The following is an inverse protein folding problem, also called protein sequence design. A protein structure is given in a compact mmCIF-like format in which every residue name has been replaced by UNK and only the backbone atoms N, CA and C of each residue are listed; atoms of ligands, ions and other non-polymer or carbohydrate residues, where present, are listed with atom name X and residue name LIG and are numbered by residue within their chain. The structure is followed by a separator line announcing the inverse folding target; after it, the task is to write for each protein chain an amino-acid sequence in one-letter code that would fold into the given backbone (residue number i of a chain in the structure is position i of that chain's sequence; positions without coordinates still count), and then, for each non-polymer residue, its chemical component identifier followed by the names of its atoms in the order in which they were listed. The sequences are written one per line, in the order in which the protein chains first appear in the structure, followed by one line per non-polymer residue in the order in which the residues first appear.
data_IF_062828248623
#
_entry.id   IF_062828248623
#
_cell.length_a   1.000
_cell.length_b   1.000
_cell.length_c   1.000
_cell.angle_alpha   90.00
_cell.angle_beta   90.00
_cell.angle_gamma   90.00
#
_symmetry.space_group_name_H-M   'P 1'
#
loop_
_entity.id
_entity.type
_entity.pdbx_description
1 polymer ?
#
# COMPACT_ATOMS: atom_id res chain seq x y z
N UNK A 1 60.37 31.47 -29.68
CA UNK A 1 59.51 30.46 -28.66
C UNK A 1 58.22 30.80 -28.91
N UNK A 2 57.35 29.84 -29.32
CA UNK A 2 55.81 30.12 -29.43
C UNK A 2 55.57 28.85 -27.92
N UNK A 3 54.73 29.81 -27.62
CA UNK A 3 52.67 29.51 -27.51
C UNK A 3 52.13 28.02 -27.63
N UNK A 4 51.52 27.82 -26.59
CA UNK A 4 49.80 27.17 -26.81
C UNK A 4 50.40 25.50 -26.43
N UNK A 5 49.20 24.73 -26.21
CA UNK A 5 48.35 24.54 -26.01
C UNK A 5 47.64 22.78 -24.64
N UNK A 6 46.22 23.32 -24.86
CA UNK A 6 45.39 22.46 -23.34
C UNK A 6 45.49 20.58 -24.07
N UNK A 7 45.24 20.39 -22.81
CA UNK A 7 44.06 19.25 -22.25
C UNK A 7 44.28 18.82 -21.16
N UNK A 8 43.29 18.68 -20.24
CA UNK A 8 42.00 18.07 -19.95
C UNK A 8 42.05 16.64 -20.01
N UNK A 9 42.04 15.85 -18.78
CA UNK A 9 41.47 14.61 -19.03
C UNK A 9 40.87 14.49 -17.46
N UNK A 10 39.68 14.49 -18.11
CA UNK A 10 38.29 13.95 -16.54
C UNK A 10 38.56 12.83 -15.86
N UNK A 11 38.50 12.73 -15.09
CA UNK A 11 38.48 11.27 -14.09
C UNK A 11 36.83 11.36 -13.33
N UNK A 12 35.68 11.25 -14.43
CA UNK A 12 34.48 10.86 -13.76
C UNK A 12 34.33 9.98 -13.39
N UNK A 13 34.54 9.30 -11.97
CA UNK A 13 34.35 8.23 -11.17
C UNK A 13 32.53 8.21 -11.18
N UNK A 14 32.05 8.20 -12.03
CA UNK A 14 30.33 7.49 -12.04
C UNK A 14 30.40 6.28 -10.96
N UNK A 15 30.26 7.07 -10.20
CA UNK A 15 29.73 5.87 -9.18
C UNK A 15 28.19 5.32 -9.41
N UNK A 16 27.89 4.85 -10.36
CA UNK A 16 26.86 3.84 -10.81
C UNK A 16 26.73 3.40 -9.38
N UNK A 17 25.71 3.60 -8.54
CA UNK A 17 25.10 3.69 -7.24
C UNK A 17 23.41 3.10 -8.06
N UNK A 18 23.83 1.74 -8.14
CA UNK A 18 22.66 0.98 -8.64
C UNK A 18 21.83 0.95 -7.37
N UNK A 19 21.31 1.73 -7.37
CA UNK A 19 19.76 1.83 -5.87
C UNK A 19 18.98 0.88 -7.04
N UNK A 20 19.14 -0.15 -6.79
CA UNK A 20 17.80 -1.12 -6.63
C UNK A 20 16.62 -0.25 -6.58
N UNK A 21 15.61 -0.05 -7.86
CA UNK A 21 14.09 0.74 -7.66
C UNK A 21 13.70 -0.25 -6.37
N UNK A 22 13.22 0.67 -5.59
CA UNK A 22 12.34 -0.29 -4.40
C UNK A 22 10.89 -0.53 -5.50
N UNK A 23 10.86 -2.02 -5.51
CA UNK A 23 9.86 -2.69 -6.21
C UNK A 23 8.46 -2.24 -5.02
N UNK A 24 7.89 -1.24 -4.89
CA UNK A 24 7.22 -1.03 -4.01
C UNK A 24 5.77 -1.57 -4.42
N UNK A 25 4.95 -2.00 -3.05
CA UNK A 25 3.60 -3.14 -3.01
C UNK A 25 2.62 -2.74 -3.63
N UNK A 26 2.19 -3.33 -3.85
CA UNK A 26 0.38 -3.51 -3.84
C UNK A 26 0.06 -3.87 -2.10
N UNK A 27 -0.44 -2.36 -2.18
CA UNK A 27 -1.50 -2.07 -0.96
C UNK A 27 -1.65 -2.99 0.24
N UNK A 28 -0.47 -3.89 1.22
CA UNK A 28 -0.63 -4.48 1.77
C UNK A 28 -1.27 -3.78 3.39
N UNK A 29 -0.56 -2.65 3.40
CA UNK A 29 -0.96 -1.29 4.13
C UNK A 29 -2.51 -1.42 5.15
N UNK A 30 -3.56 -1.79 4.63
CA UNK A 30 -5.10 -1.79 5.02
C UNK A 30 -5.53 -2.65 5.33
N UNK A 31 -5.22 -4.07 5.11
CA UNK A 31 -5.26 -5.73 5.89
C UNK A 31 -4.39 -5.66 7.06
N UNK A 32 -2.95 -5.07 6.69
CA UNK A 32 -1.90 -4.89 8.22
C UNK A 32 -2.96 -3.95 9.20
N UNK A 33 -2.99 -2.89 8.88
CA UNK A 33 -3.91 -2.16 9.66
C UNK A 33 -5.00 -2.84 10.65
N UNK A 34 -6.10 -3.57 9.95
CA UNK A 34 -7.12 -3.40 10.56
C UNK A 34 -6.88 -5.11 11.25
N UNK A 35 -6.05 -5.98 10.91
CA UNK A 35 -5.50 -7.13 11.62
C UNK A 35 -4.98 -6.92 12.90
N UNK A 36 -3.94 -5.37 13.12
CA UNK A 36 -3.27 -4.57 13.70
C UNK A 36 -4.14 -5.04 15.18
N UNK A 37 -5.47 -4.60 15.25
CA UNK A 37 -6.46 -4.49 16.46
C UNK A 37 -6.47 -6.17 17.53
N UNK A 38 -6.14 -6.99 16.66
CA UNK A 38 -5.64 -7.91 17.72
C UNK A 38 -4.74 -8.85 16.86
N UNK A 39 -3.86 -8.88 16.70
CA UNK A 39 -2.64 -9.40 15.89
C UNK A 39 -2.71 -10.84 16.37
N UNK A 40 -2.74 -10.98 17.41
CA UNK A 40 -2.32 -12.59 17.53
C UNK A 40 -4.32 -13.39 17.33
N UNK A 41 -5.72 -12.74 17.03
CA UNK A 41 -6.79 -13.51 16.38
C UNK A 41 -5.73 -14.12 15.23
N UNK A 42 -7.15 -15.27 15.16
CA UNK A 42 -6.96 -16.45 14.17
C UNK A 42 -7.40 -15.70 13.02
N UNK A 43 -8.28 -14.60 12.70
CA UNK A 43 -8.94 -14.15 11.84
C UNK A 43 -7.72 -13.31 11.30
N UNK A 44 -7.28 -12.15 12.05
CA UNK A 44 -6.21 -11.52 11.60
C UNK A 44 -5.21 -12.13 11.16
N UNK A 45 -4.88 -13.23 11.59
CA UNK A 45 -3.73 -14.11 11.04
C UNK A 45 -3.75 -14.88 9.09
N UNK A 46 -5.21 -15.14 9.27
CA UNK A 46 -5.87 -15.96 8.19
C UNK A 46 -6.22 -15.14 6.91
N UNK A 47 -6.43 -13.74 7.11
CA UNK A 47 -6.41 -12.47 6.32
C UNK A 47 -5.30 -12.05 6.21
N UNK A 48 -4.51 -11.60 6.99
CA UNK A 48 -3.11 -11.24 6.51
C UNK A 48 -2.21 -11.96 5.92
N UNK A 49 -2.25 -13.61 6.43
CA UNK A 49 -1.71 -14.35 5.01
C UNK A 49 -2.42 -14.41 3.34
N UNK A 50 -3.41 -14.44 3.62
CA UNK A 50 -4.64 -13.97 2.26
C UNK A 50 -3.86 -12.81 1.71
N UNK A 51 -3.90 -11.51 1.68
CA UNK A 51 -3.51 -10.53 1.40
C UNK A 51 -1.86 -10.52 1.02
N UNK A 52 -1.28 -10.94 1.83
CA UNK A 52 0.56 -11.24 1.29
C UNK A 52 0.50 -12.29 0.02
N UNK A 53 -0.12 -13.22 0.13
CA UNK A 53 -0.34 -14.27 -0.96
C UNK A 53 -1.02 -12.85 -2.19
N UNK A 54 -1.67 -12.26 -1.67
CA UNK A 54 -2.37 -11.39 -3.34
C UNK A 54 -1.42 -10.42 -3.80
N UNK A 55 -0.90 -9.65 -2.04
CA UNK A 55 0.06 -8.69 -2.91
C UNK A 55 1.53 -9.37 -3.53
N UNK A 56 2.04 -10.56 -2.99
CA UNK A 56 2.78 -11.39 -4.10
C UNK A 56 2.59 -11.98 -5.72
N UNK A 57 1.23 -12.53 -5.64
CA UNK A 57 0.45 -12.52 -7.11
C UNK A 57 0.73 -10.81 -8.32
N UNK A 58 0.21 -9.75 -7.34
CA UNK A 58 0.16 -8.08 -7.91
C UNK A 58 1.87 -8.22 -8.22
N UNK A 59 2.74 -8.27 -7.38
CA UNK A 59 3.82 -7.82 -7.55
C UNK A 59 4.52 -9.20 -8.96
N UNK A 60 3.64 -10.31 -8.95
CA UNK A 60 5.05 -10.89 -9.83
C UNK A 60 4.25 -10.44 -11.10
N UNK A 61 2.90 -10.33 -10.94
CA UNK A 61 1.72 -9.59 -12.25
C UNK A 61 2.71 -8.66 -12.97
N UNK A 62 3.17 -7.50 -11.86
CA UNK A 62 3.63 -6.30 -12.25
C UNK A 62 4.75 -6.85 -12.95
N UNK A 63 5.93 -7.18 -12.95
CA UNK A 63 7.14 -7.99 -13.01
C UNK A 63 6.85 -8.33 -14.66
N UNK A 64 6.10 -8.92 -15.08
CA UNK A 64 5.54 -9.52 -16.45
C UNK A 64 6.59 -10.30 -16.95
N UNK A 65 7.18 -10.90 -16.18
CA UNK A 65 8.52 -11.79 -16.32
C UNK A 65 8.58 -13.39 -16.70
N UNK A 66 7.14 -13.76 -16.11
CA UNK A 66 6.56 -15.25 -16.00
C UNK A 66 6.01 -15.83 -17.39
N UNK A 67 6.09 -17.03 -17.59
CA UNK A 67 5.41 -17.83 -18.53
C UNK A 67 4.11 -17.96 -17.97
N UNK A 68 3.95 -18.47 -17.26
CA UNK A 68 2.64 -18.55 -15.99
C UNK A 68 2.94 -17.72 -14.60
N UNK A 69 1.50 -17.51 -14.08
CA UNK A 69 1.74 -17.05 -12.40
C UNK A 69 0.39 -18.23 -11.81
N UNK A 70 0.58 -19.81 -12.54
CA UNK A 70 -0.31 -21.14 -11.59
C UNK A 70 0.31 -21.25 -10.29
N UNK A 71 1.11 -20.96 -9.75
CA UNK A 71 1.90 -21.02 -8.56
C UNK A 71 1.51 -19.93 -7.40
N UNK A 72 1.68 -18.72 -8.28
CA UNK A 72 1.22 -17.25 -7.22
C UNK A 72 -0.22 -17.62 -7.02
N UNK A 73 -1.15 -17.75 -8.38
CA UNK A 73 -2.70 -17.89 -8.48
C UNK A 73 -3.37 -19.05 -6.89
N UNK A 74 -2.38 -20.09 -6.92
CA UNK A 74 -2.57 -21.18 -6.61
C UNK A 74 -2.69 -20.69 -5.10
N UNK A 75 -1.29 -20.44 -4.27
CA UNK A 75 -1.48 -20.02 -3.03
C UNK A 75 -2.03 -18.68 -2.67
N UNK A 76 -3.06 -17.85 -3.59
CA UNK A 76 -4.33 -17.24 -3.35
C UNK A 76 -5.41 -17.95 -3.19
N UNK A 77 -5.51 -18.81 -3.81
CA UNK A 77 -7.10 -19.86 -3.61
C UNK A 77 -6.84 -20.15 -2.72
N UNK A 78 -6.16 -21.00 -2.04
CA UNK A 78 -5.44 -22.14 -0.95
C UNK A 78 -5.95 -21.24 0.52
N UNK A 79 -5.33 -19.59 0.65
CA UNK A 79 -5.45 -18.42 1.65
C UNK A 79 -6.70 -18.22 1.56
N UNK A 80 -7.42 -18.18 0.99
CA UNK A 80 -9.06 -17.95 0.52
C UNK A 80 -9.49 -19.05 0.62
N UNK A 81 -9.12 -20.49 0.43
CA UNK A 81 -9.93 -21.38 1.23
C UNK A 81 -9.85 -21.58 2.23
N UNK A 82 -8.47 -21.19 3.52
CA UNK A 82 -8.96 -21.78 4.66
C UNK A 82 -9.80 -20.63 5.34
N UNK A 83 -9.61 -19.60 4.51
CA UNK A 83 -10.40 -18.14 4.88
C UNK A 83 -12.18 -18.97 5.37
N UNK A 84 -12.63 -18.93 3.90
CA UNK A 84 -13.83 -19.16 3.50
C UNK A 84 -14.05 -20.64 4.32
N UNK A 85 -13.50 -21.82 4.98
CA UNK A 85 -13.25 -23.14 5.72
C UNK A 85 -14.02 -22.25 7.17
N UNK A 86 -13.35 -21.49 7.70
CA UNK A 86 -13.75 -20.71 8.92
C UNK A 86 -14.85 -20.49 8.66
N UNK A 87 -14.62 -19.06 8.08
CA UNK A 87 -15.37 -17.51 8.28
C UNK A 87 -16.85 -17.78 7.43
N UNK A 88 -17.13 -18.35 6.08
CA UNK A 88 -17.99 -18.39 5.08
C UNK A 88 -19.16 -18.00 6.00
N UNK A 89 -19.51 -19.30 6.77
CA UNK A 89 -20.98 -19.05 7.92
C UNK A 89 -20.98 -18.76 9.32
N UNK A 90 -19.83 -18.52 9.96
CA UNK A 90 -19.78 -18.15 10.76
C UNK A 90 -19.06 -16.90 10.66
N UNK A 91 -19.17 -15.55 10.77
CA UNK A 91 -18.12 -14.68 10.89
C UNK A 91 -17.81 -14.84 12.22
N UNK A 92 -16.13 -14.15 11.95
CA UNK A 92 -15.39 -13.64 13.48
C UNK A 92 -16.55 -13.11 14.47
N UNK A 93 -16.27 -12.98 15.64
CA UNK A 93 -16.76 -12.35 16.64
C UNK A 93 -17.02 -10.69 16.46
N UNK A 94 -15.97 -9.60 15.66
CA UNK A 94 -16.09 -8.89 15.82
C UNK A 94 -16.82 -8.16 14.10
N UNK A 95 -17.33 -9.31 13.57
CA UNK A 95 -17.88 -9.10 12.50
C UNK A 95 -19.44 -10.09 12.99
N UNK A 96 -19.71 -10.63 13.56
CA UNK A 96 -20.95 -11.32 14.29
C UNK A 96 -21.76 -10.64 13.65
N UNK A 97 -22.16 -9.41 13.73
CA UNK A 97 -23.43 -8.74 13.35
C UNK A 97 -23.49 -7.92 12.00
N UNK A 98 -22.10 -8.44 11.17
CA UNK A 98 -22.02 -8.09 9.70
C UNK A 98 -23.10 -8.45 8.87
N UNK A 99 -24.16 -7.78 8.59
CA UNK A 99 -25.55 -8.04 7.42
C UNK A 99 -24.68 -8.65 6.35
N UNK A 100 -24.13 -7.80 6.27
CA UNK A 100 -23.36 -7.95 4.52
C UNK A 100 -21.94 -9.08 4.32
N UNK A 101 -21.95 -9.68 5.64
CA UNK A 101 -20.69 -10.49 5.63
C UNK A 101 -20.50 -11.78 4.20
N UNK A 102 -21.77 -12.28 3.99
CA UNK A 102 -21.70 -13.41 3.39
C UNK A 102 -21.23 -12.67 1.99
N UNK A 103 -22.15 -11.40 1.42
CA UNK A 103 -22.29 -10.88 -0.01
C UNK A 103 -20.54 -11.11 0.14
N UNK A 104 -19.89 -9.88 0.91
CA UNK A 104 -18.55 -9.46 1.00
C UNK A 104 -17.45 -10.35 0.84
N UNK A 105 -17.43 -12.11 1.74
CA UNK A 105 -16.99 -13.38 1.06
C UNK A 105 -17.41 -13.39 -0.82
N UNK A 106 -18.48 -13.17 -0.54
CA UNK A 106 -18.65 -14.24 -1.96
C UNK A 106 -18.29 -13.10 -3.41
N UNK A 107 -18.22 -11.65 -3.10
CA UNK A 107 -17.81 -11.12 -3.66
C UNK A 107 -16.01 -11.15 -3.84
N UNK A 108 -15.40 -11.49 -3.36
CA UNK A 108 -14.05 -11.75 -3.04
C UNK A 108 -13.85 -13.16 -3.66
N UNK A 109 -14.59 -13.91 -3.24
CA UNK A 109 -14.35 -15.22 -4.79
C UNK A 109 -14.63 -15.35 -5.40
N UNK A 110 -15.57 -14.01 -6.67
CA UNK A 110 -15.63 -14.26 -7.68
C UNK A 110 -14.72 -12.66 -7.63
N UNK A 111 -14.07 -12.25 -7.46
CA UNK A 111 -12.74 -11.05 -8.00
C UNK A 111 -12.06 -12.15 -7.61
N UNK A 112 -11.53 -13.26 -7.46
CA UNK A 112 -10.66 -14.21 -7.54
C UNK A 112 -10.21 -15.03 -8.79
N UNK A 113 -11.91 -15.62 -9.25
CA UNK A 113 -12.17 -16.58 -9.62
C UNK A 113 -11.94 -15.17 -10.89
N UNK A 114 -12.07 -14.53 -11.32
CA UNK A 114 -11.97 -13.49 -12.58
C UNK A 114 -10.37 -13.03 -12.81
N UNK A 115 -9.64 -13.03 -11.45
CA UNK A 115 -8.04 -12.81 -11.66
C UNK A 115 -7.13 -14.22 -12.41
N UNK A 116 -7.96 -15.10 -11.33
CA UNK A 116 -7.44 -16.52 -12.53
C UNK A 116 -8.20 -16.60 -13.93
N UNK A 117 -9.09 -15.90 -14.44
CA UNK A 117 -9.48 -16.24 -15.72
C UNK A 117 -8.38 -15.23 -16.24
N UNK A 118 -8.37 -14.26 -16.08
CA UNK A 118 -7.65 -13.33 -16.94
C UNK A 118 -5.79 -13.73 -16.66
N UNK A 119 -5.48 -13.81 -15.73
CA UNK A 119 -4.05 -15.07 -15.79
C UNK A 119 -4.27 -16.13 -17.01
N UNK A 120 -4.92 -17.17 -17.10
CA UNK A 120 -5.46 -18.06 -18.17
C UNK A 120 -5.64 -17.68 -19.62
N UNK A 121 -6.13 -16.20 -19.23
CA UNK A 121 -6.03 -15.88 -21.03
C UNK A 121 -4.74 -15.18 -21.06
N UNK A 122 -4.08 -14.94 -20.50
CA UNK A 122 -2.43 -14.20 -20.82
C UNK A 122 -2.59 -12.43 -20.41
N UNK A 123 -3.83 -12.17 -20.22
CA UNK A 123 -4.31 -10.45 -19.81
C UNK A 123 -3.67 -10.05 -18.45
N UNK A 124 -2.28 -9.90 -18.50
CA UNK A 124 -1.58 -9.93 -17.34
C UNK A 124 -1.36 -8.61 -16.39
N UNK A 125 -1.93 -7.65 -17.93
CA UNK A 125 -2.40 -6.13 -16.84
C UNK A 125 -3.31 -6.04 -16.34
N UNK A 126 -4.41 -6.61 -17.09
CA UNK A 126 -6.01 -6.54 -16.50
C UNK A 126 -6.11 -7.51 -14.92
N UNK A 127 -5.12 -8.34 -14.95
CA UNK A 127 -5.46 -9.33 -13.56
C UNK A 127 -4.31 -8.36 -12.94
N UNK A 128 -2.99 -7.82 -13.04
CA UNK A 128 -3.07 -6.98 -12.10
C UNK A 128 -3.63 -5.86 -11.53
N UNK A 129 -4.59 -5.12 -12.44
CA UNK A 129 -5.31 -4.20 -11.90
C UNK A 129 -6.54 -4.85 -11.20
N UNK A 130 -7.13 -5.76 -11.55
CA UNK A 130 -7.82 -6.64 -10.38
C UNK A 130 -6.76 -7.36 -9.21
N UNK A 131 -6.08 -7.63 -9.09
CA UNK A 131 -5.42 -7.45 -8.21
C UNK A 131 -5.70 -6.42 -6.93
N UNK A 132 -5.42 -5.53 -7.94
CA UNK A 132 -5.72 -3.83 -6.78
C UNK A 132 -6.86 -3.74 -6.77
N UNK A 133 -7.98 -3.82 -7.28
CA UNK A 133 -9.07 -3.73 -7.01
C UNK A 133 -9.74 -4.56 -5.91
N UNK A 134 -9.23 -6.03 -5.91
CA UNK A 134 -9.35 -6.76 -4.65
C UNK A 134 -8.98 -6.24 -3.23
N UNK A 135 -7.61 -5.87 -3.53
CA UNK A 135 -6.80 -5.64 -2.63
C UNK A 135 -7.56 -4.25 -1.70
N UNK A 136 -8.48 -3.13 -2.12
CA UNK A 136 -8.35 -2.02 -1.64
C UNK A 136 -9.98 -2.44 -1.71
N UNK A 137 -10.93 -3.64 -1.79
CA UNK A 137 -11.69 -4.38 -1.50
C UNK A 137 -11.93 -4.78 0.11
N UNK A 138 -10.32 -5.51 0.20
CA UNK A 138 -10.27 -6.19 1.98
C UNK A 138 -11.27 -5.03 2.91
N UNK A 139 -10.85 -3.98 3.00
CA UNK A 139 -10.79 -3.06 4.29
C UNK A 139 -12.69 -3.21 4.35
N UNK A 140 -13.40 -3.60 3.39
CA UNK A 140 -15.00 -3.98 3.47
C UNK A 140 -15.38 -4.67 4.86
N UNK A 141 -13.59 -6.03 4.84
CA UNK A 141 -13.92 -7.13 6.14
C UNK A 141 -14.19 -6.26 7.33
N UNK A 142 -13.80 -5.43 7.53
CA UNK A 142 -13.71 -4.66 9.10
C UNK A 142 -14.17 -3.37 9.35
N UNK A 143 -15.15 -3.25 8.47
CA UNK A 143 -16.01 -2.05 8.90
C UNK A 143 -16.82 -2.22 10.20
N UNK A 144 -17.43 -3.28 10.11
CA UNK A 144 -17.97 -3.72 11.01
C UNK A 144 -18.03 -4.20 12.54
N UNK A 145 -16.00 -4.04 12.81
CA UNK A 145 -15.52 -4.31 13.41
C UNK A 145 -15.58 -2.92 14.66
N UNK A 146 -16.33 -2.13 14.31
CA UNK A 146 -16.20 -0.74 15.43
C UNK A 146 -14.70 0.36 14.88
N UNK A 147 -14.60 0.69 14.16
CA UNK A 147 -13.30 1.40 13.66
C UNK A 147 -12.89 2.60 14.75
N UNK A 148 -11.97 2.32 15.24
CA UNK A 148 -12.04 3.98 16.06
C UNK A 148 -11.46 5.48 15.18
N UNK A 149 -11.70 6.40 15.25
CA UNK A 149 -11.24 7.39 14.47
C UNK A 149 -9.87 7.48 13.47
N UNK A 150 -8.95 7.09 14.99
CA UNK A 150 -7.60 6.96 14.73
C UNK A 150 -7.39 5.76 13.48
N UNK A 151 -8.24 4.99 13.81
CA UNK A 151 -7.88 3.41 12.61
C UNK A 151 -9.18 3.72 11.14
N UNK A 152 -10.09 4.99 11.07
CA UNK A 152 -10.53 5.52 10.21
C UNK A 152 -9.40 6.56 9.18
N UNK A 153 -8.74 7.14 10.17
CA UNK A 153 -7.92 7.98 9.62
C UNK A 153 -6.63 7.29 9.02
N UNK A 154 -5.91 5.93 9.63
CA UNK A 154 -5.47 4.98 8.95
C UNK A 154 -5.58 4.67 7.65
N UNK A 155 -6.94 3.93 7.26
CA UNK A 155 -7.76 4.15 6.24
C UNK A 155 -7.66 5.10 4.96
N UNK A 156 -8.02 5.80 5.66
CA UNK A 156 -8.15 7.04 4.75
C UNK A 156 -6.87 7.54 3.85
N UNK A 157 -5.69 7.57 4.82
CA UNK A 157 -4.39 7.48 3.79
C UNK A 157 -4.16 6.63 3.35
N UNK A 158 -4.23 5.35 3.43
CA UNK A 158 -4.06 4.29 2.45
C UNK A 158 -4.86 4.62 1.42
N UNK A 159 -6.28 4.49 1.41
CA UNK A 159 -7.17 4.92 0.06
C UNK A 159 -6.80 6.31 -0.48
N UNK A 160 -6.11 6.82 0.24
CA UNK A 160 -5.54 8.47 -0.67
C UNK A 160 -4.64 8.12 -1.42
N UNK A 161 -3.41 7.32 -0.49
CA UNK A 161 -2.05 7.16 -1.34
C UNK A 161 -2.41 6.03 -2.59
N UNK A 162 -2.98 4.93 -2.50
CA UNK A 162 -3.21 4.27 -3.58
C UNK A 162 -4.20 5.04 -4.79
N UNK A 163 -5.06 6.03 -4.59
CA UNK A 163 -5.49 7.18 -5.40
C UNK A 163 -4.68 7.89 -5.98
N UNK A 164 -3.67 8.27 -5.58
CA UNK A 164 -2.50 9.15 -5.78
C UNK A 164 -1.76 8.39 -6.99
N UNK A 165 -1.63 7.49 -6.50
CA UNK A 165 -0.61 5.97 -7.52
C UNK A 165 -1.41 6.13 -8.90
N UNK A 166 -3.13 6.13 -8.19
CA UNK A 166 -3.40 5.84 -10.06
C UNK A 166 -3.70 6.94 -10.35
N UNK A 167 -4.29 8.17 -9.74
CA UNK A 167 -4.09 9.35 -10.48
C UNK A 167 -2.50 10.05 -11.31
N UNK A 168 -1.72 9.55 -10.64
CA UNK A 168 -0.56 9.37 -11.42
C UNK A 168 -0.21 8.71 -12.40
N UNK A 169 -0.12 7.74 -12.56
CA UNK A 169 -0.54 7.11 -13.42
C UNK A 169 -1.55 7.14 -14.64
N UNK A 170 -2.65 7.88 -14.32
CA UNK A 170 -3.53 7.73 -15.03
C UNK A 170 -3.11 9.57 -15.52
N UNK A 171 -1.59 10.86 -15.38
CA UNK A 171 -1.95 12.09 -15.57
C UNK A 171 -2.83 12.91 -15.34
N UNK A 172 -3.68 12.19 -14.20
CA UNK A 172 -5.14 12.72 -13.66
C UNK A 172 -4.12 14.26 -12.48
N UNK A 173 -3.81 15.18 -13.20
CA UNK A 173 -3.54 16.64 -12.20
C UNK A 173 -4.05 16.82 -11.57
N UNK A 174 -5.04 17.16 -11.75
CA UNK A 174 -6.25 17.67 -10.92
C UNK A 174 -6.47 16.94 -9.09
N UNK A 175 -6.88 15.58 -10.07
CA UNK A 175 -6.98 14.50 -8.73
C UNK A 175 -5.72 14.18 -8.07
N UNK A 176 -4.16 14.15 -8.49
CA UNK A 176 -2.98 14.08 -8.33
C UNK A 176 -2.96 15.20 -7.20
N UNK A 177 -2.93 16.47 -7.35
CA UNK A 177 -2.90 17.49 -6.38
C UNK A 177 -3.97 17.30 -5.17
N UNK A 178 -5.19 16.94 -5.49
CA UNK A 178 -6.03 17.21 -4.40
C UNK A 178 -5.90 16.22 -3.49
N UNK A 179 -5.53 15.24 -4.06
CA UNK A 179 -4.93 13.55 -3.25
C UNK A 179 -4.09 14.39 -2.35
N UNK A 180 -3.09 14.93 -2.55
CA UNK A 180 -1.92 15.48 -2.07
C UNK A 180 -2.46 16.15 -0.92
N UNK A 181 -3.41 17.02 -1.02
CA UNK A 181 -3.85 18.01 0.02
C UNK A 181 -4.61 17.52 1.33
N UNK A 182 -5.41 16.28 0.84
CA UNK A 182 -6.08 15.28 1.41
C UNK A 182 -5.02 14.78 2.20
N UNK A 183 -4.07 14.00 2.01
CA UNK A 183 -2.58 13.30 2.89
C UNK A 183 -1.98 14.39 3.89
N UNK A 184 -2.08 15.80 3.16
CA UNK A 184 -1.66 16.65 4.16
C UNK A 184 -2.57 17.11 5.57
N UNK A 185 -3.66 16.80 5.16
CA UNK A 185 -4.59 16.98 6.06
C UNK A 185 -4.72 16.10 7.22
N UNK A 186 -4.42 15.06 6.38
CA UNK A 186 -4.26 13.24 7.57
C UNK A 186 -3.30 13.67 8.41
N UNK A 187 -1.64 14.00 7.56
CA UNK A 187 -0.89 14.25 8.36
C UNK A 187 -1.27 15.50 9.47
N UNK A 188 -1.96 16.32 9.52
CA UNK A 188 -2.39 16.99 10.77
C UNK A 188 -2.85 16.24 11.80
N UNK A 189 -3.70 15.41 10.96
CA UNK A 189 -4.52 13.98 12.10
C UNK A 189 -3.87 13.43 12.88
N UNK A 190 -2.55 12.77 12.54
CA UNK A 190 -1.87 11.76 12.69
C UNK A 190 -1.09 12.66 13.70
N UNK A 191 -0.69 13.79 14.04
CA UNK A 191 0.01 14.60 14.62
C UNK A 191 -0.38 14.35 16.36
N UNK A 192 -1.69 14.85 16.72
CA UNK A 192 -1.71 14.34 17.78
C UNK A 192 -1.51 13.02 18.66
N UNK A 193 -1.25 12.32 17.58
CA UNK A 193 -1.59 10.55 17.87
C UNK A 193 -0.22 10.23 18.00
N UNK A 194 0.81 10.66 17.24
CA UNK A 194 2.07 10.26 17.25
C UNK A 194 2.64 11.06 18.98
N UNK A 195 2.40 12.06 19.42
CA UNK A 195 2.74 12.96 20.76
C UNK A 195 3.92 13.49 20.68
N UNK A 196 4.48 13.97 21.55
CA UNK A 196 5.91 14.57 21.83
C UNK A 196 7.27 14.02 21.11
N UNK A 197 7.02 12.83 20.69
CA UNK A 197 8.25 12.34 19.94
C UNK A 197 8.91 12.73 18.84
N UNK A 198 10.21 13.51 18.88
CA UNK A 198 11.20 13.76 18.22
C UNK A 198 11.29 13.08 17.03
N UNK A 199 11.16 11.69 17.27
CA UNK A 199 11.72 11.08 15.75
C UNK A 199 10.51 10.80 15.05
N UNK A 200 9.32 11.47 15.83
CA UNK A 200 8.67 11.32 14.65
C UNK A 200 8.71 11.44 12.96
N UNK A 201 8.97 10.68 11.96
CA UNK A 201 9.06 11.38 10.73
C UNK A 201 8.39 12.19 9.93
N UNK A 202 7.67 12.68 10.65
CA UNK A 202 6.33 13.53 10.65
C UNK A 202 6.90 15.07 9.65
N UNK A 203 8.19 15.60 9.59
CA UNK A 203 8.54 16.49 9.13
C UNK A 203 9.30 16.38 7.87
N UNK A 204 9.76 14.93 7.87
CA UNK A 204 9.82 14.23 6.59
C UNK A 204 8.73 13.79 5.63
N UNK A 205 7.46 13.30 5.83
CA UNK A 205 6.41 13.34 5.22
C UNK A 205 5.80 14.76 4.73
N UNK A 206 5.77 15.63 5.65
CA UNK A 206 5.48 17.39 5.21
C UNK A 206 6.51 17.44 4.04
N UNK A 207 7.79 17.55 4.53
CA UNK A 207 8.49 17.90 3.59
C UNK A 207 8.24 17.00 2.12
N UNK A 208 8.29 15.82 1.69
CA UNK A 208 7.80 14.51 0.66
C UNK A 208 6.34 15.53 -0.02
N UNK A 209 5.58 15.83 0.79
CA UNK A 209 4.13 16.29 0.65
C UNK A 209 4.30 17.89 -0.79
N UNK A 210 4.73 18.64 0.35
CA UNK A 210 5.43 20.12 -0.54
C UNK A 210 5.95 19.80 -2.07
N UNK A 211 7.52 18.91 -1.54
CA UNK A 211 7.66 18.60 -2.82
C UNK A 211 6.82 17.83 -3.83
N UNK A 212 6.16 17.38 -3.58
CA UNK A 212 5.78 15.64 -4.42
C UNK A 212 3.86 17.07 -5.30
N UNK A 213 3.52 17.95 -4.21
CA UNK A 213 2.42 18.98 -5.03
C UNK A 213 3.67 19.75 -6.32
N UNK A 214 4.88 20.67 -5.56
CA UNK A 214 5.57 21.10 -6.74
C UNK A 214 5.78 20.83 -8.29
N UNK A 215 6.33 19.37 -8.01
CA UNK A 215 6.50 18.32 -9.03
C UNK A 215 5.66 17.60 -9.90
N UNK A 216 4.29 17.57 -9.03
CA UNK A 216 3.00 17.41 -10.06
C UNK A 216 2.91 19.13 -10.94
N UNK A 217 2.59 20.27 -10.08
CA UNK A 217 2.59 21.45 -10.74
C UNK A 217 3.86 21.37 -12.00
N UNK A 218 5.26 21.18 -12.14
CA UNK A 218 6.55 21.34 -12.86
C UNK A 218 6.18 20.07 -13.74
N UNK A 219 5.00 19.23 -13.82
CA UNK A 219 5.49 18.00 -15.10
C UNK A 219 6.42 17.31 -14.65
N UNK A 220 7.08 17.06 -13.39
CA UNK A 220 7.82 15.99 -13.54
C UNK A 220 7.78 14.64 -14.05
N UNK A 221 8.80 13.92 -14.40
CA UNK A 221 8.67 12.64 -14.63
C UNK A 221 7.85 11.56 -13.63
N UNK A 222 6.98 11.13 -14.59
CA UNK A 222 6.08 9.55 -13.70
C UNK A 222 7.24 8.73 -12.73
N UNK A 223 8.36 8.77 -13.48
CA UNK A 223 9.51 8.07 -12.45
C UNK A 223 9.68 8.74 -11.24
N UNK A 224 10.03 10.17 -11.46
CA UNK A 224 10.17 11.33 -10.02
C UNK A 224 8.86 11.16 -8.96
N UNK A 225 7.70 11.14 -9.60
CA UNK A 225 6.44 11.37 -8.73
C UNK A 225 6.11 9.52 -8.03
N UNK A 226 6.78 8.85 -8.40
CA UNK A 226 6.17 7.97 -8.57
C UNK A 226 6.97 7.10 -7.12
N UNK A 227 8.44 7.28 -7.43
CA UNK A 227 9.31 7.36 -6.60
C UNK A 227 9.39 8.05 -4.92
N UNK A 228 8.51 9.37 -4.66
CA UNK A 228 8.07 10.16 -3.98
C UNK A 228 6.58 9.68 -3.16
N UNK A 229 6.02 8.89 -4.14
CA UNK A 229 4.80 8.74 -3.48
C UNK A 229 4.96 7.06 -2.99
N UNK A 230 5.65 6.32 -3.73
CA UNK A 230 6.40 4.89 -2.47
C UNK A 230 7.19 5.54 -1.53
N UNK A 231 7.96 6.37 -1.53
CA UNK A 231 8.52 6.88 0.11
C UNK A 231 7.39 7.33 0.77
N UNK A 232 6.39 8.26 0.61
CA UNK A 232 5.58 8.66 1.21
C UNK A 232 4.65 6.97 1.88
N UNK A 233 4.17 6.00 1.39
CA UNK A 233 3.54 5.05 1.68
C UNK A 233 4.65 4.29 2.90
N UNK A 234 5.94 4.37 2.63
CA UNK A 234 6.73 3.95 3.14
C UNK A 234 6.81 4.52 4.52
N UNK A 235 6.84 5.94 4.70
CA UNK A 235 6.88 6.90 6.32
C UNK A 235 5.76 6.93 6.85
N UNK A 236 4.51 6.97 6.05
CA UNK A 236 3.15 7.07 6.94
C UNK A 236 2.69 5.54 7.75
N UNK A 237 3.50 4.42 6.88
CA UNK A 237 3.43 3.27 7.58
C UNK A 237 4.40 3.42 8.64
N UNK A 238 5.35 3.74 9.03
CA UNK A 238 6.23 4.06 9.85
C UNK A 238 5.33 4.47 11.20
N UNK A 239 4.67 6.09 10.38
CA UNK A 239 4.21 6.85 11.72
C UNK A 239 2.87 6.10 11.87
N UNK A 240 2.16 5.00 11.48
CA UNK A 240 1.44 4.38 12.10
C UNK A 240 1.65 3.42 13.16
N UNK A 241 3.25 2.47 12.33
CA UNK A 241 3.85 1.68 13.63
C UNK A 241 3.59 2.62 15.25
N UNK A 242 4.80 3.30 14.66
CA UNK A 242 4.32 4.28 16.24
C UNK A 242 3.09 4.51 16.96
N UNK A 243 2.55 4.82 16.23
CA UNK A 243 0.95 5.12 17.24
C UNK A 243 0.64 3.69 17.96
N UNK A 244 0.39 2.73 16.74
CA UNK A 244 -0.08 1.23 17.26
C UNK A 244 0.69 0.85 18.22
N UNK A 245 2.31 1.05 18.13
CA UNK A 245 3.28 0.41 19.43
C UNK A 245 2.35 1.22 20.72
N UNK A 246 2.52 2.47 20.58
CA UNK A 246 1.98 2.82 21.84
C UNK A 246 0.41 2.58 22.64
N UNK A 247 -0.20 2.46 21.39
CA UNK A 247 -1.54 1.74 22.02
C UNK A 247 -1.13 0.58 22.40
N UNK A 248 -0.45 -0.27 22.01
CA UNK A 248 -0.59 -2.09 22.51
C UNK A 248 0.33 -1.93 23.84
N UNK A 249 1.47 -1.03 23.94
CA UNK A 249 2.36 -1.41 24.68
C UNK A 249 2.31 0.13 25.72
N UNK A 250 1.52 0.74 26.35
CA UNK A 250 1.21 2.09 27.51
C UNK A 250 2.49 2.23 28.02
N UNK A 251 3.00 0.90 28.25
CA UNK A 251 4.59 0.97 29.36
C UNK A 251 5.91 1.72 29.17
N UNK A 252 5.77 1.34 27.75
CA UNK A 252 7.17 1.63 27.16
C UNK A 252 7.33 3.02 26.68
N UNK A 253 7.93 3.73 27.94
CA UNK A 253 8.77 4.61 28.21
C UNK A 253 9.75 5.14 27.06
N UNK A 254 9.83 5.68 26.06
CA UNK A 254 11.26 6.19 24.95
C UNK A 254 11.60 7.08 25.95
#
# INVERSE_FOLDING_TARGET
MNRTFKMAVTGFAVLQLCTAAPLIACDDTLVMLLTAQNPGSEFSRIIRSFNSDLTALGLALKAMEKVSYDQEMAKVMDSWLEFTKKYMTNPPEEARNDLRWAEKTSATARGIGEIRRLINEKKFTEAHDRVLELNSKMGAFFEAFGVSDEKQLFISVSTNLTNLERALLGDDKEASANLVKELTKNLESFTPLLGDNPDNRKEDVRKLLIELAADIELNSSLKALDAKQQQLKTIFEELRSQILMREWFPGLKN
#
